data_IF_177109786932
#
_entry.id   IF_177109786932
#
_cell.length_a   1.000
_cell.length_b   1.000
_cell.length_c   1.000
_cell.angle_alpha   90.00
_cell.angle_beta   90.00
_cell.angle_gamma   90.00
#
_symmetry.space_group_name_H-M   'P 1'
#
loop_
_entity.id
_entity.type
_entity.pdbx_description
1 polymer ?
#
# COMPACT_ATOMS: atom_id res chain seq x y z
N UNK A 1 -38.46 -72.64 96.97
CA UNK A 1 -38.75 -73.99 95.55
C UNK A 1 -38.93 -73.43 94.61
N UNK A 2 -38.34 -73.94 93.51
CA UNK A 2 -36.75 -74.90 93.57
C UNK A 2 -35.99 -74.88 92.33
N UNK A 3 -34.70 -74.25 92.26
CA UNK A 3 -33.78 -74.12 91.67
C UNK A 3 -33.93 -75.29 89.96
N UNK A 4 -33.49 -73.96 89.15
CA UNK A 4 -31.89 -74.73 88.10
C UNK A 4 -32.45 -75.11 86.87
N UNK A 5 -31.46 -75.18 85.77
CA UNK A 5 -31.29 -76.07 84.87
C UNK A 5 -31.43 -74.90 83.53
N UNK A 6 -30.57 -74.69 82.19
CA UNK A 6 -29.34 -75.20 82.32
C UNK A 6 -29.76 -75.85 80.75
N UNK A 7 -29.39 -75.20 79.62
CA UNK A 7 -29.06 -76.18 78.33
C UNK A 7 -28.73 -74.80 77.48
N UNK A 8 -27.53 -75.60 77.15
CA UNK A 8 -26.72 -74.97 75.62
C UNK A 8 -26.42 -76.30 75.09
N UNK A 9 -26.70 -76.48 73.46
CA UNK A 9 -26.46 -75.98 72.57
C UNK A 9 -27.29 -76.38 71.04
N UNK A 10 -26.79 -76.14 69.77
CA UNK A 10 -26.91 -76.83 68.34
C UNK A 10 -28.12 -76.18 68.20
N UNK A 11 -27.41 -75.35 66.59
CA UNK A 11 -26.49 -76.01 65.60
C UNK A 11 -27.91 -75.54 64.35
N UNK A 12 -27.69 -75.20 62.61
CA UNK A 12 -28.25 -74.73 61.95
C UNK A 12 -29.39 -75.17 60.83
N UNK A 13 -30.01 -74.28 60.21
CA UNK A 13 -30.00 -75.10 58.80
C UNK A 13 -31.73 -75.35 58.75
N UNK A 14 -32.04 -74.63 58.24
CA UNK A 14 -32.31 -74.94 56.78
C UNK A 14 -34.38 -74.08 56.23
N UNK A 15 -33.99 -73.80 54.63
CA UNK A 15 -35.39 -73.32 54.17
C UNK A 15 -36.64 -72.41 54.70
N UNK A 16 -36.62 -71.43 54.40
CA UNK A 16 -37.06 -71.16 52.55
C UNK A 16 -38.63 -70.82 52.67
N UNK A 17 -38.71 -69.75 52.08
CA UNK A 17 -40.31 -69.61 51.40
C UNK A 17 -40.87 -68.16 52.19
N UNK A 18 -40.52 -67.11 51.60
CA UNK A 18 -41.55 -65.92 51.10
C UNK A 18 -42.47 -64.78 52.17
N UNK A 19 -42.22 -63.34 51.98
CA UNK A 19 -42.66 -62.50 51.72
C UNK A 19 -42.33 -61.12 50.94
N UNK A 20 -42.45 -61.27 50.21
CA UNK A 20 -42.39 -59.69 49.56
C UNK A 20 -42.94 -58.36 49.81
N UNK A 21 -42.84 -57.30 50.62
CA UNK A 21 -43.45 -56.45 50.54
C UNK A 21 -42.34 -55.30 49.82
N UNK A 22 -42.48 -54.45 48.92
CA UNK A 22 -42.85 -52.95 49.27
C UNK A 22 -41.59 -51.96 48.92
N UNK A 23 -40.51 -51.76 47.84
CA UNK A 23 -39.78 -50.84 48.05
C UNK A 23 -40.00 -49.85 46.75
N UNK A 24 -39.60 -48.94 46.69
CA UNK A 24 -39.90 -47.35 45.99
C UNK A 24 -39.95 -47.08 44.58
N UNK A 25 -40.89 -46.99 44.04
CA UNK A 25 -40.98 -46.54 42.68
C UNK A 25 -39.85 -45.80 42.03
N UNK A 26 -39.09 -46.17 40.83
CA UNK A 26 -37.87 -45.35 40.65
C UNK A 26 -38.39 -44.35 39.97
N UNK A 27 -38.13 -43.37 40.02
CA UNK A 27 -38.52 -42.20 38.83
C UNK A 27 -37.21 -41.99 38.67
N UNK A 28 -37.32 -42.62 37.23
CA UNK A 28 -36.47 -41.56 36.32
C UNK A 28 -36.72 -40.22 35.84
N UNK A 29 -35.41 -39.29 36.10
CA UNK A 29 -36.04 -37.83 36.10
C UNK A 29 -36.26 -37.53 34.48
N UNK A 30 -37.05 -37.05 33.76
CA UNK A 30 -36.69 -36.66 32.32
C UNK A 30 -35.82 -36.36 32.17
N UNK A 31 -34.88 -37.43 31.16
CA UNK A 31 -33.62 -36.82 30.40
C UNK A 31 -33.98 -35.71 29.51
N UNK A 32 -33.54 -34.60 30.33
CA UNK A 32 -33.10 -33.29 29.37
C UNK A 32 -32.61 -33.92 28.22
N UNK A 33 -33.30 -34.20 26.96
CA UNK A 33 -32.26 -34.36 26.14
C UNK A 33 -30.79 -33.41 25.81
N UNK A 34 -29.62 -33.23 26.39
CA UNK A 34 -29.04 -32.59 25.87
C UNK A 34 -28.38 -32.76 23.94
N UNK A 35 -29.56 -31.67 23.48
CA UNK A 35 -28.94 -31.29 22.53
C UNK A 35 -27.49 -31.04 22.63
N UNK A 36 -26.74 -32.10 22.26
CA UNK A 36 -25.08 -31.29 21.69
C UNK A 36 -25.18 -30.50 21.21
N UNK A 37 -24.54 -29.44 21.23
CA UNK A 37 -24.68 -28.19 20.12
C UNK A 37 -23.84 -28.38 18.97
N UNK A 38 -24.28 -28.83 17.99
CA UNK A 38 -23.64 -28.86 16.68
C UNK A 38 -22.65 -28.26 16.53
N UNK A 39 -21.45 -29.44 17.11
CA UNK A 39 -19.69 -28.56 16.96
C UNK A 39 -19.73 -28.27 15.59
N UNK A 40 -19.88 -26.88 15.55
CA UNK A 40 -19.65 -26.61 14.25
C UNK A 40 -17.87 -27.01 13.68
N UNK A 41 -18.07 -27.88 12.45
CA UNK A 41 -16.70 -28.85 12.14
C UNK A 41 -15.73 -28.34 12.29
N UNK A 42 -14.72 -28.76 12.90
CA UNK A 42 -13.68 -26.93 12.86
C UNK A 42 -12.81 -27.13 11.95
N UNK A 43 -13.15 -27.87 10.67
CA UNK A 43 -12.67 -27.54 9.21
C UNK A 43 -13.17 -25.98 9.00
N UNK A 44 -14.55 -26.32 9.37
CA UNK A 44 -15.48 -24.84 8.50
C UNK A 44 -15.40 -23.65 9.30
N UNK A 45 -14.89 -23.63 10.43
CA UNK A 45 -14.55 -22.30 11.79
C UNK A 45 -13.33 -22.04 10.91
N UNK A 46 -12.13 -22.83 10.31
CA UNK A 46 -10.89 -22.53 9.77
C UNK A 46 -10.89 -21.77 8.62
N UNK A 47 -11.57 -22.63 8.11
CA UNK A 47 -11.92 -21.83 6.24
C UNK A 47 -12.92 -20.68 6.44
N UNK A 48 -13.84 -19.75 7.45
CA UNK A 48 -13.80 -18.96 7.77
C UNK A 48 -12.63 -18.01 7.79
N UNK A 49 -12.43 -17.90 8.44
CA UNK A 49 -11.11 -17.78 9.80
C UNK A 49 -10.18 -17.28 8.57
N UNK A 50 -9.72 -18.13 7.75
CA UNK A 50 -8.46 -17.66 6.40
C UNK A 50 -9.30 -16.92 5.46
N UNK A 51 -10.79 -17.53 5.29
CA UNK A 51 -11.32 -16.10 4.05
C UNK A 51 -11.57 -14.98 4.34
N UNK A 52 -11.66 -14.79 6.10
CA UNK A 52 -11.84 -13.39 6.36
C UNK A 52 -10.57 -12.74 6.27
N UNK A 53 -9.16 -13.54 7.12
CA UNK A 53 -8.09 -12.96 7.29
C UNK A 53 -7.42 -13.14 5.47
N UNK A 54 -7.58 -13.08 4.51
CA UNK A 54 -7.31 -13.14 3.45
C UNK A 54 -8.22 -11.78 2.85
N UNK A 55 -9.68 -11.99 2.79
CA UNK A 55 -10.38 -10.79 2.89
C UNK A 55 -9.82 -9.15 3.30
N UNK A 56 -9.63 -9.45 4.57
CA UNK A 56 -8.96 -8.15 5.32
C UNK A 56 -7.41 -8.01 5.15
N UNK A 57 -6.46 -9.12 4.66
CA UNK A 57 -5.38 -9.18 3.90
C UNK A 57 -5.20 -8.15 2.33
N UNK A 58 -6.34 -7.94 1.81
CA UNK A 58 -6.78 -8.35 0.41
C UNK A 58 -6.91 -5.89 0.68
N UNK A 59 -8.24 -6.33 1.27
CA UNK A 59 -8.39 -4.56 1.76
C UNK A 59 -7.38 -3.82 2.56
N UNK A 60 -6.85 -4.43 3.42
CA UNK A 60 -5.36 -3.55 4.09
C UNK A 60 -4.54 -3.59 3.05
N UNK A 61 -4.16 -4.40 1.84
CA UNK A 61 -3.30 -4.53 1.30
C UNK A 61 -3.75 -3.36 0.15
N UNK A 62 -4.79 -3.77 -0.39
CA UNK A 62 -5.26 -2.89 -1.18
C UNK A 62 -5.98 -1.24 -0.81
N UNK A 63 -6.44 -1.29 0.07
CA UNK A 63 -6.54 -0.14 0.77
C UNK A 63 -5.58 0.73 1.32
N UNK A 64 -4.62 -0.27 1.38
CA UNK A 64 -2.86 0.89 1.49
C UNK A 64 -2.40 1.30 0.31
N UNK A 65 -2.43 0.06 -0.85
CA UNK A 65 -2.14 0.50 -2.19
C UNK A 65 -2.87 2.30 -2.74
N UNK A 66 -3.69 1.98 -2.44
CA UNK A 66 -4.90 3.29 -2.78
C UNK A 66 -4.84 4.34 -1.69
N UNK A 67 -4.57 4.08 -0.52
CA UNK A 67 -4.01 5.04 0.25
C UNK A 67 -3.42 6.11 0.01
N UNK A 68 -2.27 4.71 -0.18
CA UNK A 68 -0.70 4.62 0.10
C UNK A 68 0.30 4.63 -1.29
N UNK A 69 -1.10 4.61 -2.48
CA UNK A 69 -0.06 4.51 -3.64
C UNK A 69 0.76 6.05 -4.47
N UNK A 70 0.03 6.91 -3.40
CA UNK A 70 0.90 8.52 -3.52
C UNK A 70 1.92 8.67 -2.17
N UNK A 71 1.73 7.53 -1.37
CA UNK A 71 2.79 7.40 0.39
C UNK A 71 3.82 6.90 0.42
N UNK A 72 3.31 5.73 -0.56
CA UNK A 72 4.36 3.95 -0.55
C UNK A 72 5.71 4.58 -1.44
N UNK A 73 5.16 5.73 -1.93
CA UNK A 73 6.77 6.11 -3.04
C UNK A 73 7.60 6.88 -2.16
N UNK A 74 7.38 7.26 -0.73
CA UNK A 74 8.26 8.09 0.25
C UNK A 74 9.46 6.61 0.79
N UNK A 75 8.53 5.30 0.57
CA UNK A 75 9.69 4.31 1.38
C UNK A 75 10.41 3.24 0.46
N UNK A 76 10.20 3.90 -0.75
CA UNK A 76 10.64 3.74 -2.30
C UNK A 76 11.74 4.54 -2.97
N UNK A 77 11.44 5.97 -2.60
CA UNK A 77 11.93 7.17 -3.32
C UNK A 77 13.70 7.05 -2.73
N UNK A 78 14.30 5.62 -2.90
CA UNK A 78 16.33 5.87 -2.21
C UNK A 78 16.62 5.50 -3.55
N UNK A 79 15.69 5.37 -4.45
CA UNK A 79 16.52 4.81 -6.17
C UNK A 79 16.99 6.36 -6.15
N UNK A 80 18.16 7.01 -6.60
CA UNK A 80 18.82 8.17 -6.40
C UNK A 80 19.05 8.65 -8.08
N UNK A 81 19.03 10.09 -7.92
CA UNK A 81 19.68 10.43 -9.18
C UNK A 81 21.17 9.28 -9.72
N UNK A 82 20.16 8.67 -10.68
CA UNK A 82 21.56 7.35 -11.66
C UNK A 82 22.02 8.53 -12.89
N UNK A 83 22.94 8.36 -12.61
CA UNK A 83 23.84 8.41 -13.94
C UNK A 83 22.86 8.13 -15.62
N UNK A 84 22.06 7.20 -15.39
CA UNK A 84 20.74 6.54 -16.44
C UNK A 84 19.74 7.82 -16.18
N UNK A 85 19.34 8.27 -15.22
CA UNK A 85 18.46 9.69 -15.15
C UNK A 85 19.20 10.80 -15.72
N UNK A 86 20.83 11.45 -15.77
CA UNK A 86 21.08 12.13 -15.78
C UNK A 86 21.15 12.63 -18.08
N UNK A 87 21.55 11.10 -17.82
CA UNK A 87 21.75 10.90 -19.43
C UNK A 87 20.67 11.20 -19.87
N UNK A 88 18.96 10.42 -19.61
CA UNK A 88 17.85 10.54 -20.33
C UNK A 88 17.51 11.81 -20.34
N UNK A 89 18.00 12.57 -19.08
CA UNK A 89 17.42 14.22 -18.96
C UNK A 89 18.36 14.94 -20.08
N UNK A 90 19.69 15.19 -20.19
CA UNK A 90 20.53 15.32 -21.23
C UNK A 90 19.73 15.22 -22.49
N UNK A 91 19.17 13.41 -22.92
CA UNK A 91 18.94 13.62 -23.99
C UNK A 91 17.78 14.30 -24.16
N UNK A 92 16.33 14.26 -23.16
CA UNK A 92 15.24 15.00 -23.28
C UNK A 92 15.60 16.70 -23.37
N UNK A 93 16.40 17.08 -22.95
CA UNK A 93 16.72 18.59 -23.16
C UNK A 93 17.26 18.95 -24.30
N UNK A 94 17.86 17.85 -24.63
CA UNK A 94 18.37 18.14 -25.94
C UNK A 94 17.21 17.92 -27.71
N UNK A 95 16.14 17.07 -27.60
CA UNK A 95 15.20 17.14 -27.96
C UNK A 95 14.44 18.07 -28.05
N UNK A 96 14.14 18.58 -26.30
CA UNK A 96 13.40 19.73 -26.34
C UNK A 96 13.93 21.12 -26.82
N UNK A 97 15.32 20.74 -26.92
CA UNK A 97 15.74 22.01 -27.42
C UNK A 97 15.62 22.42 -28.93
N UNK A 98 15.70 20.78 -29.85
CA UNK A 98 15.19 20.81 -31.21
C UNK A 98 13.65 21.05 -31.25
N UNK A 99 13.03 20.49 -30.92
CA UNK A 99 11.26 20.89 -30.50
C UNK A 99 11.23 22.28 -30.42
N UNK A 100 12.01 22.93 -29.53
CA UNK A 100 12.20 24.64 -29.72
C UNK A 100 12.44 24.89 -30.85
N UNK A 101 13.09 24.63 -31.67
CA UNK A 101 13.74 25.44 -32.64
C UNK A 101 12.86 25.15 -33.86
N UNK A 102 12.14 24.23 -34.27
CA UNK A 102 11.22 23.68 -35.32
C UNK A 102 9.85 23.98 -34.62
N UNK A 103 9.59 23.90 -33.74
CA UNK A 103 7.76 24.66 -33.62
C UNK A 103 7.58 26.19 -33.88
N UNK A 104 7.08 26.25 -35.17
CA UNK A 104 6.85 27.50 -35.34
C UNK A 104 5.78 28.37 -33.93
N UNK A 105 5.25 27.39 -33.14
CA UNK A 105 4.25 28.44 -32.25
C UNK A 105 4.78 28.51 -30.55
N UNK A 106 5.59 29.34 -30.08
CA UNK A 106 6.10 29.30 -28.99
C UNK A 106 5.27 28.70 -27.93
N UNK A 107 3.94 28.95 -27.93
CA UNK A 107 3.19 27.86 -26.91
C UNK A 107 3.61 26.90 -26.90
N UNK A 108 2.62 26.06 -27.97
CA UNK A 108 3.23 24.45 -28.70
C UNK A 108 4.31 24.02 -28.02
N UNK A 109 5.44 24.84 -28.62
CA UNK A 109 7.37 24.67 -27.94
C UNK A 109 7.21 24.37 -26.65
N UNK A 110 6.86 26.16 -26.29
CA UNK A 110 6.91 25.12 -24.29
C UNK A 110 6.21 24.43 -23.93
N UNK A 111 5.08 24.01 -23.95
CA UNK A 111 4.21 23.13 -23.73
C UNK A 111 4.80 21.13 -23.49
N UNK A 112 5.65 21.43 -25.12
CA UNK A 112 5.49 20.29 -26.14
C UNK A 112 7.34 19.54 -25.04
N UNK A 113 7.65 20.64 -24.80
CA UNK A 113 9.41 20.80 -24.33
C UNK A 113 9.21 19.84 -22.41
N UNK A 114 8.16 20.80 -21.88
CA UNK A 114 7.72 20.72 -20.42
C UNK A 114 7.31 19.34 -20.10
N UNK A 115 6.32 18.56 -21.14
CA UNK A 115 6.01 17.52 -21.34
C UNK A 115 6.57 16.38 -21.31
N UNK A 116 7.85 16.80 -22.15
CA UNK A 116 9.27 15.68 -22.48
C UNK A 116 9.69 15.33 -21.06
N UNK A 117 9.74 16.93 -20.74
CA UNK A 117 10.70 16.68 -19.14
C UNK A 117 9.72 16.03 -18.16
N UNK A 118 8.68 16.35 -18.26
CA UNK A 118 7.82 15.24 -17.12
C UNK A 118 8.07 14.15 -17.25
N UNK A 119 8.20 13.68 -18.73
CA UNK A 119 7.88 12.35 -19.56
C UNK A 119 9.08 11.15 -18.73
N UNK A 120 10.14 11.52 -18.71
CA UNK A 120 11.56 11.04 -18.53
C UNK A 120 11.80 11.34 -17.02
N UNK A 121 11.19 12.13 -16.33
CA UNK A 121 11.09 12.21 -14.72
C UNK A 121 10.08 11.00 -14.24
N UNK A 122 9.10 10.60 -14.98
CA UNK A 122 8.04 9.53 -14.99
C UNK A 122 8.99 8.40 -15.07
N UNK A 123 9.38 8.31 -16.19
CA UNK A 123 10.18 7.09 -16.85
C UNK A 123 10.95 6.22 -15.87
N UNK A 124 11.65 7.53 -14.68
CA UNK A 124 12.59 7.22 -13.76
C UNK A 124 12.26 7.43 -12.39
N UNK A 125 10.60 7.41 -11.93
CA UNK A 125 9.87 6.71 -11.17
C UNK A 125 9.30 7.83 -10.13
N UNK A 126 9.31 8.82 -11.10
CA UNK A 126 8.54 10.23 -10.22
C UNK A 126 7.21 10.82 -11.06
N UNK A 127 5.97 10.03 -11.50
CA UNK A 127 4.97 10.20 -11.58
C UNK A 127 4.52 11.42 -11.53
N UNK A 128 3.88 12.29 -12.38
CA UNK A 128 2.98 13.56 -11.66
C UNK A 128 1.34 13.25 -11.27
N UNK A 129 1.02 13.79 -10.54
CA UNK A 129 -0.27 13.15 -9.81
C UNK A 129 -1.16 14.48 -10.35
N UNK A 130 -2.51 13.83 -11.18
CA UNK A 130 -3.57 14.92 -12.08
C UNK A 130 -3.89 15.87 -11.32
N UNK A 131 -3.54 15.99 -9.59
CA UNK A 131 -4.08 17.44 -8.91
C UNK A 131 -2.87 18.50 -8.74
N UNK A 132 -1.68 17.64 -8.82
CA UNK A 132 -0.01 18.38 -8.35
C UNK A 132 -0.08 19.49 -9.53
N UNK A 133 0.19 20.42 -8.69
CA UNK A 133 1.00 21.97 -10.11
C UNK A 133 1.86 21.56 -10.39
N UNK A 134 2.61 22.17 -11.43
CA UNK A 134 4.01 22.23 -12.42
C UNK A 134 5.16 22.13 -11.14
N UNK A 135 4.57 23.50 -10.15
CA UNK A 135 5.80 24.37 -9.68
C UNK A 135 5.88 22.80 -7.79
N UNK A 136 4.75 22.42 -7.65
CA UNK A 136 4.84 21.27 -6.77
C UNK A 136 5.47 20.32 -7.28
N UNK A 137 5.30 19.78 -8.13
CA UNK A 137 5.84 19.12 -8.69
C UNK A 137 7.44 18.65 -9.17
N UNK A 138 8.00 20.16 -9.74
CA UNK A 138 9.07 20.45 -9.78
C UNK A 138 9.96 20.39 -8.50
N UNK A 139 9.03 20.76 -7.46
CA UNK A 139 9.73 20.94 -5.75
C UNK A 139 10.28 19.59 -5.25
N UNK A 140 9.41 18.28 -5.79
CA UNK A 140 9.63 17.10 -5.59
C UNK A 140 10.71 16.64 -6.45
N UNK A 141 10.58 16.80 -7.73
CA UNK A 141 12.01 16.72 -8.30
C UNK A 141 12.99 17.23 -8.36
N UNK A 142 13.43 18.01 -7.67
CA UNK A 142 14.75 19.45 -7.05
C UNK A 142 15.14 18.64 -6.06
N UNK A 143 14.49 17.95 -5.15
CA UNK A 143 14.88 17.40 -3.97
C UNK A 143 14.84 15.94 -4.28
N UNK A 144 14.27 15.23 -4.73
CA UNK A 144 14.88 13.28 -5.81
C UNK A 144 16.46 13.50 -6.58
N UNK A 145 16.36 14.82 -7.36
CA UNK A 145 17.19 14.34 -8.58
C UNK A 145 18.31 15.33 -8.10
N UNK A 146 18.40 16.38 -7.11
CA UNK A 146 19.60 17.08 -7.48
C UNK A 146 19.43 18.20 -8.24
N UNK A 147 18.53 18.51 -9.13
CA UNK A 147 18.35 19.31 -10.45
C UNK A 147 19.20 20.44 -10.24
N UNK A 148 18.92 21.45 -10.78
CA UNK A 148 19.60 22.83 -11.27
C UNK A 148 18.26 23.66 -11.01
N UNK A 149 17.71 24.28 -9.21
CA UNK A 149 16.32 24.92 -9.07
C UNK A 149 16.27 25.64 -9.63
N UNK A 150 17.39 27.04 -9.87
CA UNK A 150 16.98 28.48 -10.44
C UNK A 150 16.81 27.82 -11.87
N UNK A 151 17.02 27.10 -13.13
CA UNK A 151 16.90 26.93 -13.89
C UNK A 151 15.49 26.50 -14.36
N UNK A 152 15.21 25.66 -13.80
CA UNK A 152 13.74 24.67 -13.84
C UNK A 152 12.52 25.42 -13.48
N UNK A 153 12.78 26.19 -12.25
CA UNK A 153 12.02 27.10 -11.82
C UNK A 153 11.57 28.33 -13.32
N UNK A 154 12.59 28.55 -13.49
CA UNK A 154 12.38 29.29 -15.04
C UNK A 154 11.46 28.67 -15.68
N UNK A 155 11.96 27.57 -16.02
CA UNK A 155 11.60 26.71 -17.36
C UNK A 155 10.01 26.98 -16.90
N UNK A 156 9.56 26.35 -15.80
CA UNK A 156 8.18 25.77 -15.15
C UNK A 156 7.57 27.11 -14.86
N UNK A 157 7.90 28.02 -14.64
CA UNK A 157 7.13 29.48 -14.95
C UNK A 157 6.43 29.95 -16.52
N UNK A 158 7.56 29.53 -17.19
CA UNK A 158 6.93 29.91 -18.75
C UNK A 158 6.29 28.80 -19.23
N UNK A 159 6.62 27.40 -18.47
CA UNK A 159 5.41 26.55 -19.37
C UNK A 159 4.14 27.21 -18.51
N UNK A 160 4.01 27.34 -16.91
CA UNK A 160 2.56 28.06 -16.79
C UNK A 160 2.30 29.16 -17.53
N UNK A 161 2.83 29.78 -17.74
CA UNK A 161 2.33 30.70 -18.91
C UNK A 161 1.93 30.13 -19.69
N UNK A 162 2.66 29.57 -20.45
CA UNK A 162 2.12 28.72 -21.39
C UNK A 162 0.99 28.13 -21.92
N UNK A 163 0.49 27.42 -20.72
CA UNK A 163 -0.95 26.11 -20.70
C UNK A 163 -1.59 27.01 -19.94
N UNK A 164 -1.64 28.30 -18.76
CA UNK A 164 -2.63 28.49 -18.66
C UNK A 164 -3.06 29.98 -18.56
N UNK A 165 -2.15 30.84 -19.01
CA UNK A 165 -2.29 32.28 -18.88
C UNK A 165 -3.05 32.29 -20.53
N UNK A 166 -3.70 33.47 -20.98
CA UNK A 166 -4.16 34.38 -22.10
C UNK A 166 -3.12 34.86 -22.30
N UNK A 167 -1.79 35.37 -22.14
CA UNK A 167 -1.14 36.24 -22.53
C UNK A 167 -0.62 35.62 -23.79
N UNK A 168 -0.24 36.87 -24.90
CA UNK A 168 0.91 36.04 -26.28
C UNK A 168 2.02 35.97 -26.26
N UNK A 169 2.57 34.85 -26.40
CA UNK A 169 3.48 34.18 -26.26
C UNK A 169 4.37 34.48 -28.09
N UNK A 170 5.33 34.89 -27.78
CA UNK A 170 6.32 35.38 -29.07
C UNK A 170 7.90 35.22 -29.25
N UNK A 171 8.24 35.10 -29.88
CA UNK A 171 9.81 35.10 -30.04
C UNK A 171 10.85 35.34 -28.85
N UNK A 172 10.30 36.55 -28.22
CA UNK A 172 11.14 36.35 -26.98
C UNK A 172 11.37 35.65 -25.88
N UNK A 173 9.73 34.75 -25.65
CA UNK A 173 9.39 33.75 -24.66
C UNK A 173 10.06 32.65 -25.42
N UNK A 174 9.65 32.38 -26.52
CA UNK A 174 10.88 30.79 -27.73
C UNK A 174 12.11 31.05 -27.08
N UNK A 175 12.64 32.56 -27.25
CA UNK A 175 14.52 32.42 -27.05
C UNK A 175 14.85 32.22 -25.51
N UNK A 176 13.93 32.72 -25.00
CA UNK A 176 14.21 32.71 -23.34
C UNK A 176 14.11 31.25 -22.63
N UNK A 177 12.92 30.29 -23.26
CA UNK A 177 12.88 29.00 -23.09
C UNK A 177 13.96 28.38 -23.60
N UNK A 178 14.63 28.30 -24.96
CA UNK A 178 15.88 27.78 -25.18
C UNK A 178 17.31 28.35 -24.43
N UNK A 179 16.79 29.68 -23.94
CA UNK A 179 18.79 29.82 -23.14
C UNK A 179 18.20 29.28 -21.45
N UNK A 180 17.59 28.74 -20.89
CA UNK A 180 17.02 28.36 -20.08
C UNK A 180 17.51 26.70 -20.48
N UNK A 181 16.43 26.15 -21.26
CA UNK A 181 17.17 24.72 -21.59
C UNK A 181 18.92 24.51 -21.91
N UNK A 182 19.51 25.60 -22.22
CA UNK A 182 20.64 25.55 -23.03
C UNK A 182 22.06 25.48 -21.64
N UNK A 183 21.14 26.29 -20.71
CA UNK A 183 22.17 26.69 -19.06
C UNK A 183 21.48 25.44 -18.54
N UNK A 184 20.44 24.69 -18.28
CA UNK A 184 20.16 23.44 -18.00
C UNK A 184 20.89 22.22 -18.41
N UNK A 185 21.19 21.84 -20.05
CA UNK A 185 21.92 21.15 -19.61
C UNK A 185 23.39 21.26 -19.61
N UNK A 186 23.74 22.65 -19.59
CA UNK A 186 25.47 22.64 -19.23
C UNK A 186 25.78 22.43 -17.61
N UNK A 187 24.52 22.89 -16.66
CA UNK A 187 24.70 22.46 -15.45
C UNK A 187 24.42 20.90 -15.69
N UNK A 188 23.59 20.03 -15.84
CA UNK A 188 23.89 18.29 -15.86
C UNK A 188 24.98 18.25 -16.20
N UNK A 189 25.74 18.70 -17.21
CA UNK A 189 26.83 18.57 -18.18
C UNK A 189 28.31 18.43 -16.88
N UNK A 190 28.14 20.04 -16.40
CA UNK A 190 29.01 20.31 -15.06
C UNK A 190 28.91 19.09 -13.94
N UNK A 191 28.17 18.69 -13.43
CA UNK A 191 27.27 17.92 -11.97
C UNK A 191 27.87 16.44 -12.79
N UNK A 192 27.68 15.79 -14.05
CA UNK A 192 28.55 14.78 -14.34
C UNK A 192 30.21 14.48 -14.61
N UNK A 193 30.94 15.95 -14.38
CA UNK A 193 32.45 15.94 -14.20
C UNK A 193 33.08 15.83 -13.04
N UNK A 194 32.43 16.44 -12.28
CA UNK A 194 32.73 16.41 -10.71
C UNK A 194 32.73 14.69 -10.46
N UNK A 195 34.02 14.36 -9.88
CA UNK A 195 33.94 13.02 -9.32
C UNK A 195 33.59 12.81 -8.13
N UNK A 196 33.13 11.95 -7.34
CA UNK A 196 32.91 12.02 -5.84
C UNK A 196 33.97 11.90 -4.91
N UNK A 197 34.55 13.43 -4.63
CA UNK A 197 35.39 13.46 -3.17
C UNK A 197 34.94 12.70 -2.15
#
# INVERSE_FOLDING_TARGET
>A
MCIGGGGVPLSPEHALHQALPSGPIRSHPPELVAEKPAAAAPGFAWTLGILAALVGLGILGGGAWFLFGERLERWWYGIGFTDATRRALLDAVEIGLDDLLHEPDPRRAIIACYRRFEQVLSQHGLPRAPWQTPLEYLGVALQRFRLPPARLRRLTTLFEVAKFSMHPLGQPEKHLAIAVLRETRAALEEDDHVPAT
#
